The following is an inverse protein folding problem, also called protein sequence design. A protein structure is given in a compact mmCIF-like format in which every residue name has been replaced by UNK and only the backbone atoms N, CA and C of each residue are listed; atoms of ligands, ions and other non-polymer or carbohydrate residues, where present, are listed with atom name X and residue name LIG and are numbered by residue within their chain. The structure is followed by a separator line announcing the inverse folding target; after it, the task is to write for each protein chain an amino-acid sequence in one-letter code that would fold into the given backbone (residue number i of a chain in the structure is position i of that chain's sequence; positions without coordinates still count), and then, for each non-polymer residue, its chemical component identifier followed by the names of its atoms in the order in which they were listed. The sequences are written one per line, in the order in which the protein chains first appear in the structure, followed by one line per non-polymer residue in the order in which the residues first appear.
data_IF_349582377030
#
_entry.id   IF_349582377030
#
_cell.length_a   1.000
_cell.length_b   1.000
_cell.length_c   1.000
_cell.angle_alpha   90.00
_cell.angle_beta   90.00
_cell.angle_gamma   90.00
#
_symmetry.space_group_name_H-M   'P 1'
#
loop_
_entity.id
_entity.type
_entity.pdbx_description
1 polymer ?
#
# COMPACT_ATOMS: atom_id res chain seq x y z
N UNK A 1 -22.34 11.58 -2.86
CA UNK A 1 -23.59 12.84 -3.01
C UNK A 1 -24.76 11.92 -4.02
N UNK A 2 -25.96 11.85 -3.28
CA UNK A 2 -26.98 11.12 -3.60
C UNK A 2 -27.87 12.19 -4.67
N UNK A 3 -28.00 11.73 -5.67
CA UNK A 3 -28.43 12.48 -6.78
C UNK A 3 -30.10 12.29 -7.46
N UNK A 4 -30.77 11.37 -6.72
CA UNK A 4 -31.87 10.64 -7.02
C UNK A 4 -32.61 11.18 -5.83
N UNK A 5 -33.84 12.50 -5.81
CA UNK A 5 -34.44 12.54 -4.40
C UNK A 5 -35.44 11.86 -3.37
N UNK A 6 -35.64 10.46 -4.38
CA UNK A 6 -36.50 9.40 -3.36
C UNK A 6 -35.63 8.76 -2.57
N UNK A 7 -34.26 8.15 -3.34
CA UNK A 7 -33.05 7.84 -2.18
C UNK A 7 -32.54 9.06 -1.19
N UNK A 8 -32.61 10.17 -1.57
CA UNK A 8 -32.45 11.60 -0.46
C UNK A 8 -33.36 11.07 0.26
N UNK A 9 -34.49 11.31 0.73
CA UNK A 9 -35.57 11.02 1.38
C UNK A 9 -35.21 10.20 2.96
N UNK A 10 -35.30 11.02 3.93
CA UNK A 10 -34.86 10.11 5.47
C UNK A 10 -33.45 9.93 5.30
N UNK A 11 -32.62 10.39 4.47
CA UNK A 11 -31.09 9.22 4.19
C UNK A 11 -30.79 9.68 4.86
N UNK A 12 -30.59 10.70 6.14
CA UNK A 12 -30.13 11.50 7.14
C UNK A 12 -30.24 10.26 8.40
N UNK A 13 -31.93 9.86 8.44
CA UNK A 13 -32.17 9.04 9.73
C UNK A 13 -31.67 7.83 8.96
N UNK A 14 -31.30 7.29 7.93
CA UNK A 14 -30.82 6.05 7.66
C UNK A 14 -29.22 6.15 7.90
N UNK A 15 -28.63 7.33 7.78
CA UNK A 15 -27.38 7.06 8.56
C UNK A 15 -27.01 6.82 9.61
N UNK A 16 -27.92 7.71 10.34
CA UNK A 16 -28.12 7.70 11.99
C UNK A 16 -28.45 6.18 12.68
N UNK A 17 -29.74 5.37 12.07
CA UNK A 17 -30.37 4.37 12.68
C UNK A 17 -29.10 3.31 12.16
N UNK A 18 -27.94 3.61 10.98
CA UNK A 18 -26.71 2.67 10.69
C UNK A 18 -25.69 2.66 11.13
N UNK A 19 -25.39 3.36 12.18
CA UNK A 19 -24.29 4.12 12.97
C UNK A 19 -23.40 5.26 12.27
N UNK A 20 -23.50 5.43 11.44
CA UNK A 20 -22.96 6.40 10.20
C UNK A 20 -22.75 7.39 10.30
N UNK A 21 -23.44 8.35 11.77
CA UNK A 21 -23.42 9.59 12.14
C UNK A 21 -22.61 9.34 13.22
N UNK A 22 -21.42 9.82 13.40
CA UNK A 22 -20.45 9.75 14.60
C UNK A 22 -20.89 10.80 15.67
N UNK A 23 -21.08 11.14 16.37
CA UNK A 23 -20.84 12.21 17.54
C UNK A 23 -20.00 13.28 17.46
N UNK A 24 -18.89 12.99 17.18
CA UNK A 24 -17.90 13.69 17.31
C UNK A 24 -17.08 13.61 15.20
N UNK A 25 -17.90 13.55 14.53
CA UNK A 25 -17.37 13.62 13.11
C UNK A 25 -16.44 14.51 13.07
N UNK A 26 -16.34 15.32 13.74
CA UNK A 26 -15.18 16.44 13.16
C UNK A 26 -13.77 15.95 13.31
N UNK A 27 -13.79 15.14 13.93
CA UNK A 27 -11.88 14.22 14.42
C UNK A 27 -12.01 14.03 13.14
N UNK A 28 -13.14 12.99 12.35
CA UNK A 28 -12.82 12.51 10.93
C UNK A 28 -12.54 13.63 9.36
N UNK A 29 -13.40 14.79 9.75
CA UNK A 29 -13.34 15.80 8.99
C UNK A 29 -12.25 16.56 9.00
N UNK A 30 -11.27 16.74 10.00
CA UNK A 30 -10.41 17.13 10.31
C UNK A 30 -9.02 16.68 9.49
N UNK A 31 -9.21 15.24 9.67
CA UNK A 31 -8.68 14.02 8.73
C UNK A 31 -8.67 14.69 6.89
N UNK A 32 -9.44 14.48 6.75
CA UNK A 32 -10.33 15.13 5.22
C UNK A 32 -9.85 16.16 4.80
N UNK A 33 -9.82 17.17 5.46
CA UNK A 33 -9.79 18.34 5.83
C UNK A 33 -8.35 18.65 5.00
N UNK A 34 -7.53 18.09 6.00
CA UNK A 34 -6.15 18.10 5.68
C UNK A 34 -5.27 17.43 4.94
N UNK A 35 -5.67 16.51 4.16
CA UNK A 35 -5.24 15.56 3.47
C UNK A 35 -5.27 16.42 1.83
N UNK A 36 -6.93 16.75 2.23
CA UNK A 36 -7.23 17.26 0.81
C UNK A 36 -6.64 19.03 0.63
N UNK A 37 -5.93 19.64 1.33
CA UNK A 37 -5.63 21.09 1.76
C UNK A 37 -4.67 20.51 0.88
N UNK A 38 -4.45 21.83 -0.65
CA UNK A 38 -2.84 21.93 -0.85
C UNK A 38 -2.33 20.88 -1.55
N UNK A 39 -2.70 19.91 -2.38
CA UNK A 39 -2.48 19.06 -2.39
C UNK A 39 -1.59 17.92 -2.23
N UNK A 40 -1.76 17.73 -0.53
CA UNK A 40 -0.82 17.17 0.26
C UNK A 40 -1.28 15.59 -0.15
N UNK A 41 -2.76 15.20 -0.04
CA UNK A 41 -2.66 13.41 -0.90
C UNK A 41 -2.11 13.21 -1.82
N UNK A 42 -2.08 14.02 -3.10
CA UNK A 42 -1.46 13.74 -4.21
C UNK A 42 -0.04 13.44 -3.89
N UNK A 43 0.49 14.40 -3.15
CA UNK A 43 1.98 14.29 -2.90
C UNK A 43 2.59 13.19 -2.13
N UNK A 44 2.00 13.10 -0.86
CA UNK A 44 2.43 11.47 -0.19
C UNK A 44 2.39 10.41 -0.87
N UNK A 45 0.93 10.61 -1.84
CA UNK A 45 0.42 9.46 -2.58
C UNK A 45 2.01 9.15 -3.61
N UNK A 46 1.67 10.03 -4.35
CA UNK A 46 2.98 10.28 -5.22
C UNK A 46 4.51 9.51 -4.55
N UNK A 47 4.72 9.85 -3.64
CA UNK A 47 6.00 9.47 -2.91
C UNK A 47 6.04 8.34 -2.66
N UNK A 48 4.83 8.00 -1.88
CA UNK A 48 4.96 5.96 -1.60
C UNK A 48 5.04 5.28 -2.94
N UNK A 49 3.96 6.06 -4.35
CA UNK A 49 3.98 5.00 -5.23
C UNK A 49 5.63 5.05 -5.51
N UNK A 50 6.64 6.28 -5.87
CA UNK A 50 7.48 6.34 -6.53
C UNK A 50 9.09 5.64 -5.63
N UNK A 51 8.52 4.96 -4.24
CA UNK A 51 9.52 4.01 -3.76
C UNK A 51 9.08 2.78 -3.87
N UNK A 52 7.71 2.79 -4.44
CA UNK A 52 7.51 1.23 -5.03
C UNK A 52 8.03 0.92 -6.21
N UNK A 53 7.83 2.01 -7.24
CA UNK A 53 8.58 1.74 -8.39
C UNK A 53 10.06 1.64 -8.41
N UNK A 54 11.00 1.83 -7.69
CA UNK A 54 11.89 1.85 -7.31
C UNK A 54 11.99 0.18 -6.80
N UNK A 55 11.70 -0.19 -6.02
CA UNK A 55 11.65 -1.49 -5.39
C UNK A 55 11.03 -2.83 -6.74
N UNK A 56 10.43 -2.30 -7.34
CA UNK A 56 9.72 -3.08 -8.60
C UNK A 56 10.90 -3.38 -9.77
N UNK A 57 11.19 -2.37 -9.96
CA UNK A 57 12.95 -2.15 -10.82
C UNK A 57 13.70 -2.98 -10.66
N UNK A 58 13.67 -2.81 -9.30
CA UNK A 58 14.95 -3.68 -8.49
C UNK A 58 14.93 -5.29 -8.65
N UNK A 59 13.80 -5.68 -8.42
CA UNK A 59 12.92 -7.13 -8.52
C UNK A 59 12.75 -7.58 -9.72
N UNK A 60 12.18 -7.10 -10.36
CA UNK A 60 12.58 -7.05 -12.65
C UNK A 60 14.03 -7.09 -12.79
N UNK A 61 14.53 -6.38 -12.51
CA UNK A 61 16.20 -6.61 -13.23
C UNK A 61 16.62 -7.82 -12.45
N UNK A 62 16.21 -8.53 -11.13
CA UNK A 62 16.85 -9.45 -10.64
C UNK A 62 15.81 -10.73 -11.04
N UNK A 63 15.08 -10.35 -12.43
CA UNK A 63 14.20 -11.76 -12.89
C UNK A 63 12.62 -12.37 -12.02
N UNK A 64 12.89 -11.71 -10.82
CA UNK A 64 11.83 -11.77 -10.08
C UNK A 64 10.60 -11.59 -10.80
N UNK A 65 9.00 -12.78 -10.67
CA UNK A 65 7.91 -12.45 -10.78
C UNK A 65 6.65 -11.49 -10.08
N UNK A 66 5.52 -11.09 -10.29
CA UNK A 66 4.51 -10.59 -9.61
C UNK A 66 3.12 -11.49 -9.64
N UNK A 67 2.67 -11.53 -8.46
CA UNK A 67 1.51 -12.35 -8.27
C UNK A 67 0.15 -11.79 -9.23
N UNK A 68 0.35 -10.38 -9.68
CA UNK A 68 -0.54 -9.80 -10.60
C UNK A 68 0.40 -8.44 -10.92
N UNK A 69 -0.23 -7.81 -12.10
CA UNK A 69 0.61 -6.18 -12.44
C UNK A 69 -0.56 -5.44 -11.19
N UNK A 70 0.07 -4.67 -11.14
CA UNK A 70 -0.67 -3.14 -10.45
C UNK A 70 0.43 -2.05 -10.30
N UNK A 71 0.41 -1.48 -10.13
CA UNK A 71 1.02 -0.04 -10.06
C UNK A 71 0.29 0.88 -8.64
N UNK A 72 0.64 -0.02 -7.85
CA UNK A 72 0.01 0.40 -6.12
C UNK A 72 1.27 0.84 -5.65
N UNK A 73 1.09 1.45 -4.12
CA UNK A 73 2.16 1.35 -3.26
C UNK A 73 2.43 -0.07 -2.77
N UNK A 74 1.46 -0.85 -3.02
CA UNK A 74 1.84 -2.60 -2.66
C UNK A 74 2.67 -3.27 -3.92
N UNK A 75 3.28 -4.12 -3.09
CA UNK A 75 4.63 -5.01 -4.29
C UNK A 75 3.96 -6.43 -3.94
N UNK A 76 3.58 -7.18 -4.63
CA UNK A 76 2.92 -9.20 -4.13
C UNK A 76 4.28 -9.44 -5.24
N UNK A 77 5.42 -10.16 -4.73
CA UNK A 77 6.33 -10.07 -5.28
C UNK A 77 6.84 -11.76 -5.26
N UNK A 78 6.50 -12.49 -6.58
CA UNK A 78 7.36 -14.12 -5.99
C UNK A 78 8.76 -14.00 -5.82
N UNK A 79 9.40 -14.80 -4.89
CA UNK A 79 10.30 -15.16 -4.36
C UNK A 79 10.86 -16.16 -4.00
N UNK A 80 12.16 -16.69 -4.11
CA UNK A 80 12.65 -18.31 -4.05
C UNK A 80 12.80 -17.97 -2.04
N UNK A 81 12.16 -18.90 -1.59
CA UNK A 81 12.29 -18.81 -0.08
C UNK A 81 13.63 -19.03 0.28
N UNK A 82 14.72 -19.50 -0.03
CA UNK A 82 16.28 -19.23 0.01
C UNK A 82 16.38 -17.67 -0.06
N UNK A 83 15.98 -17.00 -1.11
CA UNK A 83 16.17 -15.59 -0.71
C UNK A 83 15.76 -14.99 0.03
N UNK A 84 14.56 -14.96 0.23
CA UNK A 84 13.11 -14.86 1.52
C UNK A 84 13.84 -14.93 2.86
N UNK A 85 14.59 -15.83 3.43
CA UNK A 85 15.47 -16.24 4.46
C UNK A 85 16.31 -15.34 4.64
N UNK A 86 17.65 -14.81 3.64
CA UNK A 86 18.10 -13.83 3.37
C UNK A 86 17.60 -12.27 3.99
N UNK A 87 16.36 -11.95 3.24
CA UNK A 87 15.81 -10.96 2.86
C UNK A 87 15.30 -10.31 4.84
N UNK A 88 14.85 -11.60 5.23
CA UNK A 88 14.29 -11.34 6.62
C UNK A 88 15.59 -11.27 7.58
N UNK A 89 16.87 -11.15 7.43
CA UNK A 89 17.87 -10.96 7.83
C UNK A 89 17.78 -9.71 8.55
N UNK A 90 17.24 -8.34 7.52
CA UNK A 90 17.34 -7.07 7.50
C UNK A 90 16.28 -6.41 7.38
N UNK A 91 15.09 -7.31 6.68
CA UNK A 91 13.97 -6.79 6.21
C UNK A 91 12.49 -7.37 6.77
N UNK A 92 11.79 -6.98 7.25
CA UNK A 92 10.24 -7.15 7.23
C UNK A 92 9.10 -6.85 5.99
N UNK A 93 8.93 -8.48 5.59
CA UNK A 93 7.94 -8.71 4.79
C UNK A 93 6.64 -9.07 5.05
N UNK A 94 5.58 -8.95 4.50
CA UNK A 94 4.13 -9.25 4.59
C UNK A 94 4.13 -10.58 3.92
N UNK A 95 3.61 -12.09 4.48
CA UNK A 95 3.90 -13.57 3.67
C UNK A 95 2.27 -13.00 3.19
N UNK A 96 2.10 -13.51 2.05
CA UNK A 96 0.63 -13.62 1.15
C UNK A 96 0.59 -15.30 1.04
N UNK A 97 1.13 -15.79 0.09
CA UNK A 97 0.73 -16.97 0.10
C UNK A 97 1.46 -18.08 -0.54
N UNK A 98 1.81 -19.65 -0.71
CA UNK A 98 2.46 -20.34 -1.14
C UNK A 98 2.41 -20.21 -2.59
N UNK A 99 3.59 -20.26 -3.62
CA UNK A 99 2.93 -20.16 -4.88
C UNK A 99 3.36 -21.78 -5.24
N UNK A 100 4.31 -22.59 -5.06
CA UNK A 100 5.20 -23.62 -4.99
C UNK A 100 6.03 -24.25 -3.96
N UNK A 101 6.98 -25.16 -4.40
CA UNK A 101 7.17 -26.33 -2.79
C UNK A 101 8.86 -25.08 -2.77
N UNK A 102 9.16 -24.04 -3.62
CA UNK A 102 10.73 -23.49 -3.48
C UNK A 102 10.24 -21.74 -3.37
N UNK A 103 9.01 -21.36 -3.66
CA UNK A 103 8.55 -20.20 -4.01
C UNK A 103 7.62 -19.59 -2.89
N UNK A 104 7.39 -18.54 -2.35
CA UNK A 104 6.40 -17.52 -1.74
C UNK A 104 5.59 -16.33 -2.49
N UNK A 105 4.73 -15.80 -2.46
CA UNK A 105 4.11 -14.68 -2.49
C UNK A 105 4.74 -13.79 -1.74
N UNK A 106 5.12 -12.67 -1.44
CA UNK A 106 5.25 -11.73 -0.40
C UNK A 106 4.76 -10.72 0.00
N UNK A 107 4.63 -9.30 0.50
CA UNK A 107 4.11 -8.24 0.07
C UNK A 107 5.00 -6.98 0.71
N UNK A 108 5.57 -6.02 0.19
CA UNK A 108 6.22 -4.98 0.60
C UNK A 108 5.11 -3.99 0.10
N UNK A 109 4.99 -2.76 1.44
CA UNK A 109 4.19 -1.96 1.24
C UNK A 109 4.73 -0.58 1.22
N UNK A 110 5.16 0.48 0.40
CA UNK A 110 5.90 1.64 0.85
C UNK A 110 4.52 2.60 1.25
N UNK A 111 5.15 3.76 2.19
CA UNK A 111 4.14 4.97 2.00
C UNK A 111 4.58 6.04 2.36
N UNK A 112 4.16 7.04 2.81
CA UNK A 112 4.47 8.75 2.83
C UNK A 112 5.59 8.82 3.51
N UNK A 113 6.03 7.94 4.84
CA UNK A 113 6.86 8.32 5.55
C UNK A 113 8.27 7.00 5.40
N UNK A 114 7.71 6.48 3.84
CA UNK A 114 8.85 5.42 3.66
C UNK A 114 10.19 6.74 3.26
N UNK A 115 11.35 6.13 3.40
CA UNK A 115 12.68 6.61 3.24
C UNK A 115 13.49 5.82 2.49
N UNK A 116 13.58 6.74 1.59
CA UNK A 116 14.72 6.70 0.21
C UNK A 116 15.98 5.49 0.92
N UNK A 117 16.47 6.00 1.45
CA UNK A 117 17.69 5.45 2.04
C UNK A 117 17.64 3.81 2.31
N UNK A 118 16.29 3.42 2.78
CA UNK A 118 15.90 1.97 3.55
C UNK A 118 15.39 1.14 2.24
N UNK A 119 14.82 2.22 1.30
CA UNK A 119 14.39 1.39 -0.21
C UNK A 119 15.70 1.00 -0.92
N UNK A 120 16.84 2.29 -0.98
CA UNK A 120 17.89 1.85 -1.25
C UNK A 120 19.16 0.32 -0.58
N UNK A 121 18.92 0.51 0.61
CA UNK A 121 19.20 -0.26 1.40
C UNK A 121 18.45 -1.85 0.91
N UNK A 122 17.09 -1.96 0.75
CA UNK A 122 16.28 -3.31 0.12
C UNK A 122 17.12 -3.74 -0.90
N UNK A 123 16.85 -2.69 -1.87
CA UNK A 123 17.63 -2.78 -3.16
C UNK A 123 18.97 -3.53 -3.37
N UNK A 124 19.83 -2.74 -2.79
CA UNK A 124 21.34 -3.27 -2.30
C UNK A 124 21.17 -5.09 -1.57
N UNK A 125 20.32 -5.34 -1.14
CA UNK A 125 20.27 -6.80 -0.48
C UNK A 125 19.64 -7.45 -1.47
N UNK A 126 18.62 -6.99 -2.08
CA UNK A 126 18.20 -7.81 -3.69
C UNK A 126 19.23 -7.95 -4.45
N UNK A 127 20.27 -6.79 -5.15
CA UNK A 127 21.12 -7.34 -5.72
C UNK A 127 21.59 -8.39 -5.49
N UNK A 128 22.51 -8.54 -4.27
CA UNK A 128 23.13 -9.54 -3.68
C UNK A 128 23.05 -10.66 -3.77
N UNK A 129 21.63 -11.27 -3.77
CA UNK A 129 20.81 -12.30 -3.92
C UNK A 129 20.88 -13.23 -5.37
#
# INVERSE_FOLDING_TARGET
MIKNPELAQDFRYLIKQNGGMLAKGRLLGLQFAALFTDGLYQEISAHAIAMAEKLREAFTAKGYTYLAPNRTNQIFVIVPDAHLAKISEQFEYSYDQRIDAAHSCVRFCTGWATKEENVDALIRCVEKL
#
